data_IF_047204975739
#
_entry.id   IF_047204975739
#
_cell.length_a   1.000
_cell.length_b   1.000
_cell.length_c   1.000
_cell.angle_alpha   90.00
_cell.angle_beta   90.00
_cell.angle_gamma   90.00
#
_symmetry.space_group_name_H-M   'P 1'
#
loop_
_entity.id
_entity.type
_entity.pdbx_description
1 polymer ?
#
# COMPACT_ATOMS: atom_id res chain seq x y z
N UNK A 1 -18.51 -15.05 -31.21
CA UNK A 1 -18.71 -14.55 -29.51
C UNK A 1 -19.00 -15.51 -28.68
N UNK A 2 -17.57 -16.30 -28.03
CA UNK A 2 -18.12 -17.77 -27.39
C UNK A 2 -18.85 -17.44 -26.16
N UNK A 3 -20.03 -18.42 -26.15
CA UNK A 3 -21.43 -18.07 -25.28
C UNK A 3 -20.77 -18.43 -23.76
N UNK A 4 -21.34 -18.28 -23.15
CA UNK A 4 -21.04 -18.85 -21.54
C UNK A 4 -21.19 -20.42 -21.51
N UNK A 5 -22.28 -21.08 -22.28
CA UNK A 5 -22.73 -22.30 -22.09
C UNK A 5 -21.87 -23.10 -23.42
N UNK A 6 -20.98 -22.17 -24.00
CA UNK A 6 -19.88 -23.38 -25.03
C UNK A 6 -18.88 -23.82 -23.55
N UNK A 7 -18.38 -22.68 -23.13
CA UNK A 7 -17.04 -22.38 -21.89
C UNK A 7 -17.67 -23.78 -21.21
N UNK A 8 -18.92 -23.68 -20.90
CA UNK A 8 -19.32 -25.08 -19.40
C UNK A 8 -19.03 -25.99 -20.36
N UNK A 9 -20.00 -26.32 -21.44
CA UNK A 9 -19.62 -27.81 -22.08
C UNK A 9 -18.15 -28.35 -22.68
N UNK A 10 -17.39 -27.30 -22.63
CA UNK A 10 -16.01 -27.66 -22.47
C UNK A 10 -15.04 -27.81 -21.65
N UNK A 11 -15.69 -27.51 -20.46
CA UNK A 11 -14.86 -27.54 -18.99
C UNK A 11 -15.53 -29.20 -18.36
N UNK A 12 -16.89 -29.41 -18.96
CA UNK A 12 -17.22 -30.23 -18.28
C UNK A 12 -16.73 -31.96 -19.22
N UNK A 13 -16.16 -31.81 -20.41
CA UNK A 13 -15.87 -32.96 -21.36
C UNK A 13 -14.51 -33.09 -20.99
N UNK A 14 -13.86 -32.41 -20.13
CA UNK A 14 -12.20 -32.45 -20.20
C UNK A 14 -11.93 -33.22 -18.76
N UNK A 15 -11.20 -34.50 -18.68
CA UNK A 15 -10.88 -35.40 -17.82
C UNK A 15 -9.91 -34.53 -16.99
N UNK A 16 -10.12 -34.30 -15.54
CA UNK A 16 -9.42 -33.61 -14.38
C UNK A 16 -8.88 -34.54 -13.36
N UNK A 17 -8.59 -35.55 -13.79
CA UNK A 17 -8.31 -36.42 -12.84
C UNK A 17 -6.80 -36.75 -12.23
N UNK A 18 -5.80 -35.77 -13.27
CA UNK A 18 -4.58 -35.46 -12.83
C UNK A 18 -4.35 -33.77 -12.27
N UNK A 19 -5.52 -32.74 -12.24
CA UNK A 19 -5.94 -31.56 -12.31
C UNK A 19 -5.02 -31.52 -10.47
N UNK A 20 -4.39 -30.52 -10.22
CA UNK A 20 -4.08 -29.51 -8.96
C UNK A 20 -4.87 -28.76 -8.81
N UNK A 21 -5.59 -28.57 -7.45
CA UNK A 21 -6.40 -27.73 -7.01
C UNK A 21 -5.53 -26.74 -6.47
N UNK A 22 -5.26 -25.38 -7.41
CA UNK A 22 -4.76 -24.49 -6.61
C UNK A 22 -5.62 -23.57 -6.06
N UNK A 23 -5.81 -23.92 -4.56
CA UNK A 23 -5.96 -23.28 -3.43
C UNK A 23 -5.51 -21.49 -3.52
N UNK A 24 -4.60 -21.13 -3.33
CA UNK A 24 -4.06 -20.24 -3.31
C UNK A 24 -3.94 -19.38 -4.68
N UNK A 25 -5.15 -18.60 -4.16
CA UNK A 25 -5.46 -17.40 -5.65
C UNK A 25 -4.81 -16.23 -5.17
N UNK A 26 -3.77 -15.66 -5.86
CA UNK A 26 -3.30 -14.41 -5.78
C UNK A 26 -4.32 -13.33 -5.38
N UNK A 27 -4.85 -12.67 -4.36
CA UNK A 27 -5.16 -11.43 -3.76
C UNK A 27 -5.29 -10.91 -4.74
N UNK A 28 -6.85 -10.39 -5.34
CA UNK A 28 -6.91 -9.58 -6.52
C UNK A 28 -6.04 -8.06 -6.41
N UNK A 29 -5.49 -7.90 -7.37
CA UNK A 29 -4.37 -6.76 -7.14
C UNK A 29 -5.69 -5.61 -8.02
N UNK A 30 -6.33 -4.44 -7.37
CA UNK A 30 -6.40 -3.42 -7.81
C UNK A 30 -5.08 -2.30 -8.40
N UNK A 31 -5.48 -1.89 -9.60
CA UNK A 31 -4.69 -1.08 -9.96
C UNK A 31 -5.25 0.59 -9.67
N UNK A 32 -4.80 1.70 -9.05
CA UNK A 32 -5.39 2.98 -9.23
C UNK A 32 -4.15 3.68 -9.69
N UNK A 33 -4.78 4.42 -10.78
CA UNK A 33 -3.68 4.95 -11.57
C UNK A 33 -4.11 6.63 -11.41
N UNK A 34 -3.07 7.36 -11.12
CA UNK A 34 -2.96 8.98 -10.74
C UNK A 34 -2.18 9.73 -11.77
N UNK A 35 -2.48 10.70 -11.85
CA UNK A 35 -1.62 11.70 -13.14
C UNK A 35 -1.06 12.67 -12.01
N UNK A 36 0.48 12.62 -11.70
CA UNK A 36 1.01 13.56 -10.46
C UNK A 36 2.21 14.48 -11.14
N UNK A 37 2.19 15.57 -10.41
CA UNK A 37 3.03 16.82 -11.31
C UNK A 37 4.08 15.96 -11.22
N UNK A 38 5.11 16.41 -12.62
CA UNK A 38 6.20 15.86 -12.92
C UNK A 38 7.38 15.88 -11.69
N UNK A 39 7.27 16.80 -10.99
CA UNK A 39 8.23 17.16 -9.89
C UNK A 39 7.96 15.68 -8.58
N UNK A 40 6.70 15.86 -8.46
CA UNK A 40 6.46 14.43 -7.46
C UNK A 40 7.21 13.32 -7.96
N UNK A 41 7.02 13.14 -9.06
CA UNK A 41 7.07 11.43 -9.82
C UNK A 41 8.58 11.29 -9.82
N UNK A 42 9.31 12.58 -9.94
CA UNK A 42 10.76 12.41 -9.52
C UNK A 42 11.35 12.57 -8.30
N UNK A 43 10.74 13.04 -7.42
CA UNK A 43 10.97 12.75 -5.72
C UNK A 43 10.52 11.38 -5.60
N UNK A 44 9.97 10.79 -6.01
CA UNK A 44 9.53 9.79 -6.02
C UNK A 44 10.13 8.40 -5.78
N UNK A 45 10.87 8.67 -7.45
CA UNK A 45 11.69 7.80 -7.93
C UNK A 45 12.75 8.25 -6.99
N UNK A 46 13.92 9.18 -6.86
CA UNK A 46 14.86 9.34 -6.08
C UNK A 46 14.64 8.60 -5.03
N UNK A 47 13.71 8.93 -4.28
CA UNK A 47 13.48 8.07 -2.14
C UNK A 47 13.46 6.67 -2.47
N UNK A 48 12.88 6.32 -3.98
CA UNK A 48 12.88 4.60 -4.13
C UNK A 48 14.14 4.40 -4.25
N UNK A 49 14.90 4.90 -5.21
CA UNK A 49 16.39 4.74 -5.51
C UNK A 49 17.47 4.64 -4.05
N UNK A 50 17.29 5.84 -3.20
CA UNK A 50 18.03 6.25 -2.20
C UNK A 50 17.41 4.53 -1.37
N UNK A 51 16.42 4.12 -1.02
CA UNK A 51 16.03 3.30 -0.13
C UNK A 51 16.41 1.72 -1.01
N UNK A 52 17.19 1.40 -2.15
CA UNK A 52 16.98 0.36 -2.99
C UNK A 52 15.44 -0.41 -2.80
N UNK A 53 15.00 0.36 -3.17
CA UNK A 53 12.75 -0.09 -3.39
C UNK A 53 12.77 0.32 -4.59
N UNK A 54 11.70 0.32 -5.35
CA UNK A 54 10.82 0.76 -6.37
C UNK A 54 9.82 1.38 -5.72
N UNK A 55 9.47 2.85 -6.91
CA UNK A 55 8.20 3.47 -6.23
C UNK A 55 6.73 2.86 -5.90
N UNK A 56 6.25 1.46 -7.00
CA UNK A 56 5.52 1.43 -6.04
C UNK A 56 5.09 0.94 -4.67
N UNK A 57 6.39 -0.18 -3.77
CA UNK A 57 6.27 -0.66 -3.36
C UNK A 57 6.29 0.93 -2.35
N UNK A 58 6.87 1.84 -2.43
CA UNK A 58 7.11 3.39 -1.71
C UNK A 58 5.93 3.79 -1.19
N UNK A 59 4.88 3.77 -2.54
CA UNK A 59 3.44 4.15 -2.52
C UNK A 59 2.90 3.71 -1.64
N UNK A 60 3.25 2.38 -1.83
CA UNK A 60 2.07 1.18 -0.77
C UNK A 60 2.64 1.14 0.80
N UNK A 61 3.55 1.98 0.96
CA UNK A 61 4.41 2.08 2.28
C UNK A 61 3.53 3.46 2.97
N UNK A 62 3.56 4.89 2.15
CA UNK A 62 3.13 5.83 2.48
C UNK A 62 2.20 5.75 2.57
N UNK A 63 1.14 5.30 1.84
CA UNK A 63 -0.68 4.81 1.53
C UNK A 63 -0.73 4.11 3.21
N UNK A 64 -0.32 3.43 3.09
CA UNK A 64 -0.18 2.49 4.60
C UNK A 64 0.37 3.55 6.01
N UNK A 65 1.32 3.85 6.02
CA UNK A 65 1.75 4.46 7.52
C UNK A 65 0.44 5.69 6.94
N UNK A 66 0.28 6.83 6.26
CA UNK A 66 -0.86 7.71 6.39
C UNK A 66 -2.18 6.86 6.97
N UNK A 67 -2.57 5.96 6.28
CA UNK A 67 -4.03 5.35 7.01
C UNK A 67 -3.92 4.97 8.62
N UNK A 68 -2.63 4.43 8.88
CA UNK A 68 -2.95 3.90 10.34
C UNK A 68 -2.37 5.26 10.97
N UNK A 69 -1.55 6.48 10.72
CA UNK A 69 -1.72 7.76 11.42
C UNK A 69 -3.01 7.79 11.97
N UNK A 70 -4.06 7.81 11.15
CA UNK A 70 -5.04 8.91 10.78
C UNK A 70 -6.08 7.73 11.96
N UNK A 71 -5.80 6.56 11.97
CA UNK A 71 -6.40 5.44 12.81
C UNK A 71 -6.17 5.55 14.26
N UNK A 72 -4.76 5.77 14.39
CA UNK A 72 -4.19 5.86 15.58
C UNK A 72 -3.85 7.18 16.75
N UNK A 73 -4.69 7.94 15.85
CA UNK A 73 -4.59 9.71 16.79
C UNK A 73 -5.82 9.25 17.52
N UNK A 74 -6.02 9.30 19.37
CA UNK A 74 -7.40 8.97 19.58
C UNK A 74 -7.97 10.27 19.33
N UNK A 75 -9.24 9.93 18.45
CA UNK A 75 -10.25 11.14 18.65
C UNK A 75 -10.24 11.85 20.03
N UNK A 76 -10.04 12.94 20.02
CA UNK A 76 -9.79 13.83 21.54
C UNK A 76 -8.84 14.88 21.86
N UNK A 77 -8.87 15.85 21.96
CA UNK A 77 -8.35 16.69 22.50
C UNK A 77 -7.35 16.45 23.95
N UNK A 78 -6.09 16.44 23.36
CA UNK A 78 -4.84 16.25 24.06
C UNK A 78 -4.49 17.45 24.92
N UNK A 79 -4.92 17.95 26.17
CA UNK A 79 -3.85 18.63 27.02
C UNK A 79 -2.76 19.12 27.06
N UNK A 80 -1.73 19.29 26.88
CA UNK A 80 -0.58 19.56 26.83
C UNK A 80 0.31 20.86 27.74
N UNK A 81 0.77 20.81 28.68
CA UNK A 81 1.26 21.96 28.83
C UNK A 81 2.59 22.68 28.31
N UNK A 82 2.94 24.09 28.55
CA UNK A 82 4.24 24.24 27.58
C UNK A 82 5.22 23.80 27.59
N UNK A 83 5.98 23.12 28.95
CA UNK A 83 6.54 22.92 29.57
C UNK A 83 6.79 21.28 28.75
N UNK A 84 5.88 20.63 28.86
CA UNK A 84 6.02 19.24 28.00
C UNK A 84 6.07 19.76 26.33
N UNK A 85 5.69 20.67 25.84
CA UNK A 85 5.87 21.01 24.48
C UNK A 85 7.17 20.93 24.25
N UNK A 86 7.86 21.80 24.97
CA UNK A 86 8.99 22.12 24.87
C UNK A 86 9.76 21.33 24.90
N UNK A 87 9.99 20.32 26.42
CA UNK A 87 10.65 19.08 26.37
C UNK A 87 10.60 17.73 25.14
N UNK A 88 9.28 17.83 24.61
CA UNK A 88 9.17 17.15 23.78
C UNK A 88 9.76 17.41 22.08
N UNK A 89 10.00 18.63 21.98
CA UNK A 89 10.48 19.63 20.80
C UNK A 89 11.84 19.51 20.74
N UNK A 90 12.61 19.30 22.01
CA UNK A 90 14.23 19.29 22.19
C UNK A 90 14.68 18.14 22.00
N UNK A 91 13.64 17.05 22.66
CA UNK A 91 14.43 15.67 22.24
C UNK A 91 13.65 15.18 21.47
N UNK A 92 12.73 16.09 20.08
CA UNK A 92 12.76 15.45 18.69
C UNK A 92 14.17 16.17 17.96
N UNK A 93 14.71 17.24 18.20
CA UNK A 93 15.69 17.63 17.54
C UNK A 93 16.81 17.12 17.88
N UNK A 94 16.83 16.80 19.37
CA UNK A 94 18.16 15.78 19.33
C UNK A 94 18.72 14.66 18.88
N UNK A 95 17.63 13.92 18.59
CA UNK A 95 16.97 12.28 18.10
C UNK A 95 17.42 12.53 16.60
N UNK A 96 17.42 13.88 16.07
CA UNK A 96 17.77 13.78 15.04
C UNK A 96 18.94 14.31 13.98
N UNK A 97 19.99 14.43 15.22
CA UNK A 97 21.33 14.71 14.70
C UNK A 97 22.05 13.67 15.02
#
# INVERSE_FOLDING_TARGET
>A
MTDNSDIQAALDSRDWSGAEVVNDRPRAKIVHSVRLPAEWSEALEAEADRRGTNPSRLMQDYILAGLQRDSAAPEGIVTISRAALHQALDAALTNAA
#
